data_IF_887536854269
#
_entry.id   IF_887536854269
#
_cell.length_a   1.000
_cell.length_b   1.000
_cell.length_c   1.000
_cell.angle_alpha   90.00
_cell.angle_beta   90.00
_cell.angle_gamma   90.00
#
_symmetry.space_group_name_H-M   'P 1'
#
loop_
_entity.id
_entity.type
_entity.pdbx_description
1 polymer ?
#
# COMPACT_ATOMS: atom_id res chain seq x y z
N UNK A 1 28.12 -23.20 11.41
CA UNK A 1 26.62 -22.82 11.35
C UNK A 1 26.35 -21.33 11.82
N UNK A 2 26.76 -20.71 11.27
CA UNK A 2 25.96 -18.99 11.46
C UNK A 2 25.19 -18.77 9.39
N UNK A 3 24.70 -17.94 9.34
CA UNK A 3 23.90 -17.18 10.39
C UNK A 3 22.24 -16.86 9.87
N UNK A 4 21.20 -17.24 10.70
CA UNK A 4 19.71 -17.27 10.13
C UNK A 4 19.05 -15.92 10.48
N UNK A 5 19.10 -14.72 10.38
CA UNK A 5 19.27 -13.73 10.89
C UNK A 5 19.33 -12.40 10.40
N UNK A 6 19.08 -12.80 8.93
CA UNK A 6 18.69 -11.39 8.34
C UNK A 6 17.38 -10.43 8.89
N UNK A 7 17.46 -9.06 8.50
CA UNK A 7 16.29 -8.09 8.55
C UNK A 7 15.40 -8.48 7.86
N UNK A 8 13.92 -9.25 8.52
CA UNK A 8 12.40 -9.43 8.06
C UNK A 8 12.19 -8.54 6.76
N UNK A 9 12.66 -7.60 7.53
CA UNK A 9 12.28 -5.96 6.74
C UNK A 9 12.59 -5.81 4.59
N UNK A 10 13.68 -6.56 4.98
CA UNK A 10 15.10 -6.53 3.69
C UNK A 10 14.87 -7.93 2.96
N UNK A 11 14.14 -7.82 2.03
CA UNK A 11 13.91 -8.95 1.04
C UNK A 11 14.80 -9.60 0.19
N UNK A 12 16.10 -8.89 -0.28
CA UNK A 12 16.87 -9.02 -1.13
C UNK A 12 18.52 -8.05 -0.76
N UNK A 13 18.99 -8.46 -0.99
CA UNK A 13 20.71 -7.39 -1.46
C UNK A 13 20.37 -6.19 -2.34
N UNK A 14 20.50 -5.21 -1.60
CA UNK A 14 20.66 -3.70 -2.32
C UNK A 14 19.02 -3.37 -2.39
N UNK A 15 17.86 -4.00 -1.66
CA UNK A 15 16.94 -3.50 -1.45
C UNK A 15 16.41 -2.89 0.00
N UNK A 16 15.55 -1.77 0.45
CA UNK A 16 15.77 -1.34 1.20
C UNK A 16 14.87 -1.83 1.84
N UNK A 17 14.52 -1.84 3.42
CA UNK A 17 13.76 -2.64 4.31
C UNK A 17 11.98 -2.30 3.84
N UNK A 18 11.14 -2.77 3.73
CA UNK A 18 9.75 -3.16 3.77
C UNK A 18 9.16 -2.38 4.98
N UNK A 19 8.28 -1.42 4.99
CA UNK A 19 7.77 -0.95 6.33
C UNK A 19 6.75 -2.31 6.84
N UNK A 20 6.77 -3.39 6.47
CA UNK A 20 5.92 -3.99 7.36
C UNK A 20 7.01 -5.46 6.71
N UNK A 21 6.71 -6.85 7.36
CA UNK A 21 6.75 -7.89 7.07
C UNK A 21 5.79 -8.53 7.15
N UNK A 22 5.86 -9.38 6.14
CA UNK A 22 4.60 -10.76 5.72
C UNK A 22 4.00 -10.93 6.66
N UNK A 23 4.43 -11.45 8.40
CA UNK A 23 3.65 -11.24 9.20
C UNK A 23 2.78 -10.81 9.69
N UNK A 24 3.11 -9.44 9.81
CA UNK A 24 2.58 -8.12 10.52
C UNK A 24 1.84 -7.41 9.02
N UNK A 25 1.68 -8.06 7.75
CA UNK A 25 0.86 -7.77 7.07
C UNK A 25 -0.66 -8.49 7.37
N UNK A 26 -0.24 -10.14 7.68
CA UNK A 26 -0.97 -11.54 8.17
C UNK A 26 -2.02 -10.93 9.04
N UNK A 27 -1.23 -10.16 10.11
CA UNK A 27 -1.80 -10.25 11.49
C UNK A 27 -2.72 -9.04 11.43
N UNK A 28 -2.52 -7.70 11.00
CA UNK A 28 -3.45 -6.86 10.20
C UNK A 28 -4.35 -7.43 9.67
N UNK A 29 -4.43 -8.20 8.31
CA UNK A 29 -5.68 -8.85 7.89
C UNK A 29 -6.35 -9.52 8.48
N UNK A 30 -8.10 -9.48 8.36
CA UNK A 30 -8.74 -10.33 8.40
C UNK A 30 -9.91 -10.40 7.27
N UNK A 31 -10.69 -11.74 7.06
CA UNK A 31 -11.53 -12.32 5.74
C UNK A 31 -12.72 -10.73 6.51
N UNK A 32 -13.24 -10.33 5.68
CA UNK A 32 -14.27 -9.24 5.83
C UNK A 32 -13.67 -7.96 6.06
N UNK A 33 -12.44 -7.86 5.96
CA UNK A 33 -11.69 -6.12 6.45
C UNK A 33 -11.72 -5.59 4.61
N UNK A 34 -12.60 -4.29 4.93
CA UNK A 34 -12.53 -3.52 3.39
C UNK A 34 -11.52 -2.17 3.41
N UNK A 35 -10.73 -2.03 2.68
CA UNK A 35 -9.42 -1.02 2.24
C UNK A 35 -10.49 -0.14 1.15
N UNK A 36 -10.36 0.94 1.18
CA UNK A 36 -11.30 2.15 0.45
C UNK A 36 -10.56 3.09 0.36
N UNK A 37 -10.07 3.42 -1.16
CA UNK A 37 -9.17 4.51 -1.37
C UNK A 37 -9.67 5.69 -2.33
N UNK A 38 -9.51 6.28 -2.43
CA UNK A 38 -9.62 7.35 -3.16
C UNK A 38 -8.24 7.52 -4.34
N UNK A 39 -8.83 7.58 -5.51
CA UNK A 39 -7.91 7.57 -6.72
C UNK A 39 -7.97 8.65 -7.68
N UNK A 40 -7.02 9.50 -8.03
CA UNK A 40 -7.17 10.80 -8.40
C UNK A 40 -6.00 10.95 -9.58
N UNK A 41 -6.06 10.12 -11.08
CA UNK A 41 -5.25 11.03 -11.60
C UNK A 41 -5.24 11.56 -12.96
N UNK A 42 -4.48 12.88 -12.88
CA UNK A 42 -4.33 14.04 -14.02
C UNK A 42 -5.22 13.40 -15.55
N UNK A 43 -6.09 14.59 -15.09
CA UNK A 43 -6.83 14.54 -16.48
C UNK A 43 -7.83 13.61 -16.44
N UNK A 44 -8.26 12.67 -15.45
CA UNK A 44 -9.12 11.79 -14.78
C UNK A 44 -10.30 11.73 -14.11
N UNK A 45 -11.85 11.32 -14.45
CA UNK A 45 -12.07 11.65 -13.00
C UNK A 45 -11.95 10.61 -11.99
N UNK A 46 -11.73 11.17 -10.70
CA UNK A 46 -11.63 10.58 -9.72
C UNK A 46 -12.46 9.43 -9.63
N UNK A 47 -12.24 8.41 -8.35
CA UNK A 47 -12.95 6.84 -8.04
C UNK A 47 -12.52 6.56 -7.00
N UNK A 48 -13.23 5.79 -6.46
CA UNK A 48 -12.69 4.73 -5.35
C UNK A 48 -12.96 3.44 -5.91
N UNK A 49 -11.55 2.97 -5.16
CA UNK A 49 -11.06 1.39 -5.26
C UNK A 49 -11.14 0.63 -3.64
N UNK A 50 -11.83 -0.43 -3.66
CA UNK A 50 -11.99 -1.18 -2.42
C UNK A 50 -11.68 -2.80 -2.61
N UNK A 51 -10.41 -2.49 -1.81
CA UNK A 51 -10.26 -4.13 -1.62
C UNK A 51 -10.87 -4.38 -0.45
N UNK A 52 -11.29 -5.65 -0.90
CA UNK A 52 -11.92 -6.57 0.09
C UNK A 52 -11.47 -7.84 0.35
N UNK A 53 -10.70 -8.30 1.62
CA UNK A 53 -10.51 -9.31 2.34
C UNK A 53 -11.35 -10.57 1.93
N UNK A 54 -11.62 -11.34 1.00
CA UNK A 54 -12.50 -12.91 1.04
C UNK A 54 -11.99 -13.62 1.95
N UNK A 55 -11.00 -14.56 1.92
CA UNK A 55 -10.57 -15.17 2.73
C UNK A 55 -9.19 -14.90 2.92
N UNK A 56 -8.23 -15.89 3.95
CA UNK A 56 -7.24 -15.17 4.97
C UNK A 56 -6.71 -16.18 5.24
N UNK A 57 -5.62 -16.89 4.87
CA UNK A 57 -4.91 -18.19 5.37
C UNK A 57 -3.51 -18.06 5.63
N UNK A 58 -2.72 -18.96 5.99
CA UNK A 58 -1.07 -18.80 6.55
C UNK A 58 -0.78 -18.73 5.45
N UNK A 59 -0.51 -18.41 3.81
CA UNK A 59 0.12 -17.74 2.53
C UNK A 59 -0.59 -17.29 2.26
N UNK A 60 -1.82 -16.71 2.10
CA UNK A 60 -2.23 -15.85 1.40
C UNK A 60 -3.73 -14.87 2.26
N UNK A 61 -4.31 -14.45 0.80
CA UNK A 61 -5.39 -13.93 0.84
C UNK A 61 -6.01 -14.10 -0.39
N UNK A 62 -7.70 -14.18 -0.52
CA UNK A 62 -8.46 -13.67 -1.84
C UNK A 62 -8.98 -12.33 -1.03
N UNK A 63 -8.58 -11.53 -2.48
CA UNK A 63 -8.58 -10.06 -2.50
C UNK A 63 -9.64 -10.07 -3.55
N UNK A 64 -11.22 -9.16 -3.52
CA UNK A 64 -11.96 -8.49 -4.22
C UNK A 64 -11.61 -7.42 -4.56
N UNK A 65 -11.10 -6.67 -5.64
CA UNK A 65 -10.85 -5.60 -5.83
C UNK A 65 -12.31 -5.02 -6.84
N UNK A 66 -12.41 -3.91 -6.82
CA UNK A 66 -13.78 -3.19 -7.11
C UNK A 66 -13.11 -1.78 -7.35
N UNK A 67 -14.10 -1.01 -8.03
CA UNK A 67 -14.50 0.30 -8.42
C UNK A 67 -15.94 0.94 -8.40
N UNK A 68 -15.83 2.28 -7.68
CA UNK A 68 -17.11 2.77 -7.24
C UNK A 68 -17.08 4.22 -7.80
N UNK A 69 -17.35 5.26 -8.34
CA UNK A 69 -17.78 6.16 -8.59
C UNK A 69 -17.62 7.29 -7.47
N UNK A 70 -17.63 8.46 -7.59
CA UNK A 70 -17.81 9.24 -6.13
C UNK A 70 -19.47 9.20 -5.64
N UNK A 71 -20.33 8.83 -6.50
CA UNK A 71 -21.79 8.71 -5.64
C UNK A 71 -22.12 7.21 -5.43
N UNK A 72 -20.88 6.67 -5.33
CA UNK A 72 -20.81 5.17 -4.93
C UNK A 72 -21.51 4.09 -5.74
N UNK A 73 -22.14 4.13 -7.20
CA UNK A 73 -22.32 3.22 -8.35
C UNK A 73 -21.02 2.59 -8.37
N UNK A 74 -21.50 1.77 -8.72
CA UNK A 74 -20.08 0.85 -9.45
C UNK A 74 -19.40 0.52 -10.94
N UNK A 75 -18.38 0.94 -10.98
CA UNK A 75 -17.58 0.72 -12.04
C UNK A 75 -16.82 -0.56 -12.67
N UNK A 76 -17.47 -1.17 -13.62
CA UNK A 76 -17.15 -2.47 -14.30
C UNK A 76 -17.67 -3.60 -13.28
N UNK A 77 -16.59 -4.45 -13.55
CA UNK A 77 -16.68 -6.11 -13.05
C UNK A 77 -15.84 -6.01 -11.34
N UNK A 78 -16.07 -6.43 -10.40
CA UNK A 78 -15.26 -6.77 -9.44
C UNK A 78 -14.30 -8.10 -9.77
N UNK A 79 -12.57 -7.69 -9.67
CA UNK A 79 -11.75 -8.99 -9.67
C UNK A 79 -11.57 -9.27 -8.35
N UNK A 80 -11.25 -10.86 -9.00
CA UNK A 80 -10.36 -11.58 -7.55
C UNK A 80 -8.96 -11.70 -7.64
N UNK A 81 -8.22 -11.78 -6.87
CA UNK A 81 -6.71 -12.04 -6.79
C UNK A 81 -6.70 -12.84 -5.76
N UNK A 82 -6.11 -14.34 -6.06
CA UNK A 82 -5.15 -14.69 -4.86
C UNK A 82 -3.78 -13.99 -4.83
N UNK A 83 -3.15 -13.51 -3.21
CA UNK A 83 -2.25 -12.85 -3.27
C UNK A 83 -1.43 -13.49 -2.05
N UNK A 84 -0.58 -13.86 -2.15
CA UNK A 84 0.54 -14.40 -1.21
C UNK A 84 0.90 -13.08 -0.36
N UNK A 85 1.38 -13.78 1.29
CA UNK A 85 1.64 -12.58 1.86
C UNK A 85 3.38 -11.87 2.03
N UNK A 86 3.79 -13.01 1.08
CA UNK A 86 5.17 -12.43 0.91
C UNK A 86 5.12 -11.37 -0.67
N UNK A 87 3.94 -11.62 -1.17
CA UNK A 87 4.24 -11.07 -2.48
C UNK A 87 3.59 -9.34 -2.41
N UNK A 88 3.18 -9.46 -0.97
CA UNK A 88 2.05 -8.19 -0.85
C UNK A 88 3.39 -7.03 0.30
N UNK A 89 4.62 -7.85 1.05
CA UNK A 89 5.61 -7.66 1.19
C UNK A 89 5.98 -6.68 0.14
N UNK A 90 6.55 -7.94 -0.69
CA UNK A 90 7.37 -7.58 -1.76
C UNK A 90 7.36 -5.79 -2.78
N UNK A 91 5.83 -5.63 -3.04
CA UNK A 91 5.52 -4.42 -3.39
C UNK A 91 6.51 -3.43 -2.73
N UNK A 92 6.79 -3.44 -1.44
CA UNK A 92 7.28 -2.37 -0.91
C UNK A 92 9.03 -3.00 -0.91
N UNK A 93 9.48 -3.85 -1.33
CA UNK A 93 10.97 -3.90 -1.50
C UNK A 93 11.66 -3.19 -2.60
N UNK A 94 11.97 -2.11 -2.26
CA UNK A 94 12.38 -1.03 -3.50
C UNK A 94 14.16 -0.82 -3.14
N UNK A 95 14.91 -0.51 -4.61
CA UNK A 95 16.35 -0.45 -4.97
C UNK A 95 16.75 0.77 -3.35
N UNK A 96 17.97 0.34 -2.46
CA UNK A 96 18.19 0.93 -1.44
C UNK A 96 18.84 2.29 -1.87
N UNK A 97 19.73 2.49 -3.37
CA UNK A 97 20.45 3.30 -3.79
C UNK A 97 19.33 4.72 -4.13
N UNK A 98 17.82 4.26 -4.51
CA UNK A 98 17.04 4.95 -5.08
C UNK A 98 15.94 5.58 -4.21
N UNK A 99 15.73 5.16 -2.81
CA UNK A 99 15.17 4.95 -1.74
C UNK A 99 15.46 5.83 -0.12
N UNK A 100 14.65 7.02 0.11
CA UNK A 100 14.64 7.68 1.21
C UNK A 100 13.34 7.43 2.22
N UNK A 101 13.82 7.13 3.35
CA UNK A 101 13.27 6.61 4.12
C UNK A 101 12.84 7.37 5.67
N UNK A 102 12.27 8.05 6.29
CA UNK A 102 11.56 9.60 7.05
C UNK A 102 10.32 9.02 7.57
N UNK A 103 10.94 9.36 9.09
CA UNK A 103 9.40 9.37 10.16
C UNK A 103 8.36 10.89 9.59
N UNK A 104 7.41 10.82 9.48
CA UNK A 104 6.46 11.68 9.21
C UNK A 104 4.83 12.06 9.50
N UNK A 105 4.50 13.07 10.15
CA UNK A 105 2.81 12.66 10.69
C UNK A 105 2.27 13.67 9.90
N UNK A 106 1.35 12.86 8.68
CA UNK A 106 0.26 13.48 7.90
C UNK A 106 -0.80 13.76 8.77
N UNK A 107 -1.99 14.48 8.01
CA UNK A 107 -3.08 14.67 8.63
C UNK A 107 -3.80 13.98 6.97
N UNK A 108 -4.91 12.89 7.42
CA UNK A 108 -5.50 11.84 6.46
C UNK A 108 -6.81 12.11 7.14
N UNK A 109 -7.86 11.51 5.55
CA UNK A 109 -9.39 11.18 6.14
C UNK A 109 -9.70 10.24 6.94
N UNK A 110 -8.79 9.37 7.93
CA UNK A 110 -8.37 8.80 8.70
C UNK A 110 -7.99 9.02 9.93
N UNK A 111 -7.74 10.58 10.11
CA UNK A 111 -7.15 11.41 11.16
C UNK A 111 -5.46 11.50 11.06
N UNK A 112 -4.79 12.09 11.96
CA UNK A 112 -3.58 12.51 11.99
C UNK A 112 -2.75 10.90 12.22
N UNK A 113 -2.38 10.67 11.12
CA UNK A 113 -1.35 9.24 11.24
C UNK A 113 0.10 9.44 11.11
N UNK A 114 0.91 8.72 12.26
CA UNK A 114 2.30 8.69 12.38
C UNK A 114 2.71 7.55 11.18
N UNK A 115 3.65 8.02 10.27
CA UNK A 115 3.84 7.02 8.82
C UNK A 115 5.55 6.95 8.53
N UNK A 116 5.84 6.26 8.47
CA UNK A 116 7.16 5.93 7.43
C UNK A 116 6.72 6.71 5.96
N UNK A 117 7.47 7.82 5.78
CA UNK A 117 7.34 8.37 4.21
C UNK A 117 8.67 7.72 3.29
N UNK A 118 8.65 6.96 2.30
CA UNK A 118 9.08 6.22 1.37
C UNK A 118 9.58 7.54 0.47
N UNK A 119 10.35 7.62 -0.28
CA UNK A 119 10.26 8.49 -1.81
C UNK A 119 11.39 7.58 -2.40
N UNK A 120 10.75 7.07 -3.66
CA UNK A 120 11.93 6.28 -4.80
C UNK A 120 11.80 7.39 -5.81
N UNK A 121 12.64 7.32 -6.57
CA UNK A 121 13.22 8.19 -7.51
C UNK A 121 14.14 7.55 -8.91
N UNK A 122 13.49 7.02 -9.79
CA UNK A 122 13.64 6.48 -11.01
C UNK A 122 13.42 7.52 -12.24
N UNK A 123 15.01 8.02 -13.01
CA UNK A 123 14.57 8.89 -13.87
C UNK A 123 13.78 10.21 -13.23
N UNK A 124 13.02 10.65 -14.13
CA UNK A 124 11.75 11.76 -14.24
C UNK A 124 11.04 11.07 -13.06
N UNK A 125 10.69 10.03 -12.50
CA UNK A 125 9.74 9.33 -11.75
C UNK A 125 9.78 9.59 -10.05
N UNK A 126 9.20 10.06 -9.49
CA UNK A 126 9.08 9.94 -7.59
C UNK A 126 7.61 9.53 -7.93
N UNK A 127 7.70 8.53 -7.04
CA UNK A 127 7.04 7.82 -6.19
C UNK A 127 7.09 8.04 -4.70
N UNK A 128 6.03 8.64 -4.03
CA UNK A 128 5.97 8.92 -2.57
C UNK A 128 4.85 8.23 -2.01
N UNK A 129 5.11 7.66 -1.22
CA UNK A 129 4.58 6.34 0.02
C UNK A 129 4.04 6.43 1.53
N UNK A 130 3.04 7.06 2.25
CA UNK A 130 3.17 6.83 3.37
C UNK A 130 2.87 5.81 3.67
N UNK A 131 3.32 4.48 4.92
CA UNK A 131 3.02 4.13 5.15
C UNK A 131 2.53 4.24 7.08
N UNK A 132 1.63 4.28 7.20
CA UNK A 132 0.91 4.79 8.84
C UNK A 132 1.26 3.79 9.77
N UNK A 133 2.55 3.54 10.62
CA UNK A 133 3.02 2.57 11.31
C UNK A 133 1.99 1.64 12.12
N UNK A 134 0.92 2.19 12.34
CA UNK A 134 -0.29 1.00 13.51
C UNK A 134 -1.07 0.56 12.14
N UNK A 135 -0.94 0.38 10.65
CA UNK A 135 -2.16 0.57 9.55
C UNK A 135 -1.35 -0.88 8.49
N UNK A 136 -0.76 -2.21 9.36
CA UNK A 136 0.01 -3.00 8.03
C UNK A 136 -0.73 -3.06 7.17
N UNK A 137 0.40 -3.03 5.53
CA UNK A 137 -0.51 -3.25 4.83
C UNK A 137 -0.21 -2.37 3.64
N UNK A 138 -1.15 -1.55 2.87
CA UNK A 138 -0.52 -1.14 2.15
C UNK A 138 -0.37 0.60 2.54
N UNK A 139 -0.01 1.61 1.62
CA UNK A 139 0.15 2.76 2.05
C UNK A 139 -1.42 3.37 2.80
N UNK A 140 -1.20 4.31 3.24
CA UNK A 140 -2.38 5.37 3.71
C UNK A 140 -2.43 6.40 2.55
N UNK A 141 -1.49 7.01 2.11
CA UNK A 141 -1.41 7.59 0.73
C UNK A 141 -0.24 7.45 -0.41
N UNK A 142 -0.37 7.69 -1.53
CA UNK A 142 0.73 7.08 -2.51
C UNK A 142 0.60 8.48 -3.63
N UNK A 143 1.49 8.91 -3.89
CA UNK A 143 1.55 10.38 -4.76
C UNK A 143 2.77 9.92 -5.76
N UNK A 144 2.51 9.81 -7.88
CA UNK A 144 3.52 9.63 -8.33
C UNK A 144 3.85 10.99 -8.90
N UNK A 145 4.67 11.58 -9.07
CA UNK A 145 5.22 12.85 -9.68
C UNK A 145 6.12 12.09 -11.01
N UNK A 146 5.53 12.84 -12.02
CA UNK A 146 6.57 12.70 -13.61
C UNK A 146 7.15 14.46 -13.58
N UNK A 147 8.04 14.17 -14.16
CA UNK A 147 8.89 15.61 -14.27
C UNK A 147 8.43 16.61 -12.71
N UNK A 148 8.52 16.34 -11.52
CA UNK A 148 7.60 17.18 -10.72
C UNK A 148 6.49 17.71 -10.65
N UNK A 149 5.73 17.30 -11.75
CA UNK A 149 4.20 17.44 -11.32
C UNK A 149 3.69 16.22 -11.03
N UNK A 150 1.84 16.04 -10.49
CA UNK A 150 1.48 15.37 -10.06
C UNK A 150 1.13 14.56 -10.36
N UNK A 151 1.01 13.55 -11.08
CA UNK A 151 0.70 12.67 -12.13
C UNK A 151 -0.68 11.48 -11.39
N UNK A 152 -0.45 11.06 -10.11
CA UNK A 152 -1.49 10.06 -9.77
C UNK A 152 -1.39 10.52 -8.23
N UNK A 153 -2.51 10.62 -7.18
CA UNK A 153 -2.43 10.71 -5.78
C UNK A 153 -3.47 9.62 -5.53
N UNK A 154 -3.03 8.85 -4.60
CA UNK A 154 -4.22 7.53 -4.11
C UNK A 154 -4.12 7.99 -2.77
N UNK A 155 -5.81 7.78 -2.03
CA UNK A 155 -5.51 8.15 -0.43
C UNK A 155 -6.38 7.51 0.33
N UNK A 156 -6.08 6.81 1.03
CA UNK A 156 -6.96 5.95 2.14
C UNK A 156 -8.36 6.29 2.48
N UNK A 157 -9.25 6.45 2.50
CA UNK A 157 -10.89 6.86 2.96
C UNK A 157 -11.12 6.01 3.82
N UNK A 158 -11.43 5.30 4.21
CA UNK A 158 -11.50 4.37 5.36
C UNK A 158 -10.77 2.94 5.31
N UNK A 159 -10.48 2.17 6.24
CA UNK A 159 -9.72 1.13 6.52
C UNK A 159 -10.85 0.27 7.47
N UNK A 160 -12.17 -0.50 7.42
CA UNK A 160 -12.36 -1.22 8.06
C UNK A 160 -12.20 -2.46 8.17
N UNK A 161 -12.64 -3.07 9.85
CA UNK A 161 -12.48 -4.20 9.81
C UNK A 161 -13.70 -4.57 9.95
N UNK A 162 -14.16 -6.42 9.70
CA UNK A 162 -15.03 -6.42 10.46
C UNK A 162 -15.32 -6.51 12.14
#
# INVERSE_FOLDING_TARGET
MADGTGDPHVLAPGTAPTPFTAAQIRDGARAGKEIRVRVEAAGETPYFRVNRYLECDEAGAVLERFHLALDGSPIGDPELDPVAWLDLQGHASFPVDATTIEPERIETPLGELDCLRYTVREGATENVFWFATDLPGMPVRFVTRIDGEVALTVSMVANVNP
#
